data_IF_583255096443
#
_entry.id   IF_583255096443
#
_cell.length_a   1.000
_cell.length_b   1.000
_cell.length_c   1.000
_cell.angle_alpha   90.00
_cell.angle_beta   90.00
_cell.angle_gamma   90.00
#
_symmetry.space_group_name_H-M   'P 1'
#
loop_
_entity.id
_entity.type
_entity.pdbx_description
1 polymer ?
#
# COMPACT_ATOMS: atom_id res chain seq x y z
N UNK A 1 -5.92 26.28 17.41
CA UNK A 1 -4.46 26.48 16.37
C UNK A 1 -4.54 26.24 14.95
N UNK A 2 -4.20 26.54 14.36
CA UNK A 2 -4.02 25.93 12.89
C UNK A 2 -2.88 25.26 12.65
N UNK A 3 -2.99 24.07 12.44
CA UNK A 3 -1.97 23.48 12.77
C UNK A 3 -0.72 23.36 11.51
N UNK A 4 -1.65 23.79 10.31
CA UNK A 4 -0.77 24.14 8.86
C UNK A 4 0.09 25.02 8.72
N UNK A 5 0.28 25.85 10.01
CA UNK A 5 1.57 27.18 10.36
C UNK A 5 3.09 26.33 10.29
N UNK A 6 2.92 25.46 10.64
CA UNK A 6 4.28 24.53 10.98
C UNK A 6 5.11 23.57 10.12
N UNK A 7 4.20 23.85 8.74
CA UNK A 7 4.51 22.37 7.78
C UNK A 7 4.52 23.82 6.25
N UNK A 8 5.64 22.70 5.12
CA UNK A 8 5.72 23.30 4.02
C UNK A 8 4.12 22.92 3.33
N UNK A 9 3.53 23.82 2.41
CA UNK A 9 2.88 23.52 1.66
C UNK A 9 2.94 21.84 1.22
N UNK A 10 4.14 21.81 0.70
CA UNK A 10 4.32 20.33 -0.20
C UNK A 10 4.49 19.45 1.23
N UNK A 11 4.80 19.46 1.96
CA UNK A 11 4.41 18.16 2.84
C UNK A 11 2.81 18.17 3.57
N UNK A 12 2.05 19.43 3.63
CA UNK A 12 1.13 19.48 4.23
C UNK A 12 0.03 18.88 3.10
N UNK A 13 0.50 19.16 1.61
CA UNK A 13 -0.49 18.22 1.07
C UNK A 13 -0.01 17.05 1.36
N UNK A 14 1.35 16.35 1.31
CA UNK A 14 1.57 14.86 1.72
C UNK A 14 1.04 14.01 2.59
N UNK A 15 0.93 15.15 3.67
CA UNK A 15 0.15 14.88 5.05
C UNK A 15 -1.47 14.13 4.76
N UNK A 16 -1.90 15.26 4.27
CA UNK A 16 -3.15 14.95 3.50
C UNK A 16 -3.63 13.76 2.98
N UNK A 17 -3.54 13.49 2.22
CA UNK A 17 -3.26 12.85 1.40
C UNK A 17 -2.67 11.80 1.73
N UNK A 18 -1.83 11.13 2.51
CA UNK A 18 -1.49 10.06 3.42
C UNK A 18 -2.23 9.57 4.59
N UNK A 19 -3.37 10.65 5.41
CA UNK A 19 -4.77 10.79 5.92
C UNK A 19 -5.60 10.47 5.61
N UNK A 20 -5.82 10.37 4.21
CA UNK A 20 -6.92 10.26 3.31
C UNK A 20 -6.67 8.48 2.77
N UNK A 21 -5.30 8.08 2.69
CA UNK A 21 -5.17 6.90 2.18
C UNK A 21 -5.66 6.15 3.65
N UNK A 22 -5.12 6.18 4.87
CA UNK A 22 -5.72 5.74 5.85
C UNK A 22 -7.09 5.34 5.69
N UNK A 23 -8.12 6.96 5.70
CA UNK A 23 -9.31 6.76 6.04
C UNK A 23 -10.51 5.75 4.90
N UNK A 24 -9.51 5.92 4.04
CA UNK A 24 -9.95 4.76 2.57
C UNK A 24 -9.53 3.27 2.93
N UNK A 25 -8.38 3.01 3.71
CA UNK A 25 -8.26 1.69 3.90
C UNK A 25 -9.45 1.15 4.65
N UNK A 26 -9.71 2.24 5.65
CA UNK A 26 -10.50 2.18 6.81
C UNK A 26 -12.01 1.52 5.93
N UNK A 27 -12.77 2.46 5.34
CA UNK A 27 -13.68 2.64 4.36
C UNK A 27 -13.79 1.01 3.95
N UNK A 28 -12.63 0.93 2.93
CA UNK A 28 -12.79 -0.41 1.76
C UNK A 28 -12.55 -1.66 3.02
N UNK A 29 -12.37 -1.58 4.80
CA UNK A 29 -12.39 -2.53 5.73
C UNK A 29 -10.70 -3.23 5.05
N UNK A 30 -9.44 -2.48 4.88
CA UNK A 30 -8.42 -3.29 4.83
C UNK A 30 -7.33 -3.15 5.37
N UNK A 31 -7.56 -2.60 6.93
CA UNK A 31 -7.62 -2.65 8.22
C UNK A 31 -7.34 -3.76 8.96
N UNK A 32 -6.43 -3.72 10.50
CA UNK A 32 -6.10 -5.01 11.00
C UNK A 32 -6.00 -4.41 12.28
N UNK A 33 -7.03 -3.17 13.32
CA UNK A 33 -6.88 -2.87 14.17
C UNK A 33 -5.95 -1.71 14.46
N UNK A 34 -4.31 -1.76 14.76
CA UNK A 34 -3.65 -0.69 14.75
C UNK A 34 -2.53 -1.27 14.20
N UNK A 35 -2.14 -2.58 13.32
CA UNK A 35 -0.55 -3.37 13.23
C UNK A 35 -0.78 -2.50 12.01
N UNK A 36 -1.48 -2.79 10.82
CA UNK A 36 -0.66 -2.13 9.56
C UNK A 36 -0.58 -0.48 9.43
N UNK A 37 0.03 -0.18 8.55
CA UNK A 37 1.11 0.82 8.30
C UNK A 37 0.57 1.29 6.52
N UNK A 38 0.84 2.68 6.34
CA UNK A 38 1.13 3.14 5.02
C UNK A 38 2.12 4.17 5.40
N UNK A 39 3.39 4.50 4.35
CA UNK A 39 4.28 5.53 4.21
C UNK A 39 4.42 6.33 3.50
N UNK A 40 4.15 7.52 3.16
CA UNK A 40 4.99 8.39 2.19
C UNK A 40 6.15 9.12 2.52
N UNK A 41 6.64 9.66 1.38
CA UNK A 41 7.63 10.53 1.56
C UNK A 41 7.08 12.17 1.41
N UNK A 42 8.32 12.54 2.75
CA UNK A 42 7.67 14.03 3.31
C UNK A 42 7.03 14.93 2.12
N UNK A 43 8.70 15.22 1.47
CA UNK A 43 8.78 15.78 0.52
C UNK A 43 9.22 15.30 -0.97
N UNK A 44 9.22 15.55 -2.11
CA UNK A 44 10.31 15.05 -3.12
C UNK A 44 11.81 14.97 -2.97
N UNK A 45 12.25 16.05 -2.23
CA UNK A 45 13.26 16.42 -1.65
C UNK A 45 14.28 15.93 -0.45
N UNK A 46 13.85 15.27 0.17
CA UNK A 46 13.84 15.20 1.64
C UNK A 46 14.04 13.47 1.97
N UNK A 47 14.80 12.98 2.28
CA UNK A 47 14.85 11.43 3.09
C UNK A 47 14.42 11.21 3.83
N UNK A 48 13.02 11.52 4.17
CA UNK A 48 12.13 11.44 5.48
C UNK A 48 11.08 10.84 4.71
N UNK A 49 9.80 10.01 5.88
CA UNK A 49 8.48 9.67 5.62
C UNK A 49 7.56 9.99 6.86
N UNK A 50 6.37 10.08 6.02
CA UNK A 50 4.84 10.19 6.91
C UNK A 50 4.54 8.95 7.05
N UNK A 51 4.47 8.33 8.47
CA UNK A 51 3.49 7.19 9.28
C UNK A 51 2.38 7.61 10.15
N UNK A 52 2.11 6.95 10.51
CA UNK A 52 0.97 6.55 11.41
C UNK A 52 1.35 6.52 12.79
N UNK A 53 1.52 7.60 13.71
CA UNK A 53 1.25 6.92 15.01
C UNK A 53 1.02 5.60 15.71
N UNK A 54 1.89 4.94 16.12
CA UNK A 54 1.01 3.39 16.62
C UNK A 54 0.29 3.76 17.81
N UNK A 55 -0.72 2.59 17.50
CA UNK A 55 -1.83 2.74 18.51
C UNK A 55 -3.17 3.40 18.26
N UNK A 56 -3.02 4.10 16.88
CA UNK A 56 -4.11 4.96 16.57
C UNK A 56 -4.68 4.04 15.36
N UNK A 57 -6.27 4.10 15.74
CA UNK A 57 -6.63 3.18 14.02
C UNK A 57 -7.12 4.06 12.84
N UNK A 58 -6.96 4.14 11.74
CA UNK A 58 -7.07 4.78 10.80
C UNK A 58 -8.14 5.55 10.45
N UNK A 59 -9.06 5.13 10.90
CA UNK A 59 -10.18 7.01 10.71
C UNK A 59 -9.60 7.73 11.66
N UNK A 60 -8.84 7.46 12.97
CA UNK A 60 -8.33 8.09 13.62
C UNK A 60 -7.26 9.25 13.52
N UNK A 61 -6.24 9.03 12.30
CA UNK A 61 -5.65 9.80 11.59
C UNK A 61 -5.67 10.50 11.01
N UNK A 62 -4.83 11.71 10.92
CA UNK A 62 -5.18 12.83 10.38
C UNK A 62 -3.72 13.59 9.95
N UNK A 63 -4.07 14.88 9.16
CA UNK A 63 -2.78 15.45 8.91
C UNK A 63 -1.82 15.78 9.44
N UNK A 64 -2.35 16.18 10.86
CA UNK A 64 -1.52 16.72 12.17
C UNK A 64 -1.23 15.67 13.00
N UNK A 65 -1.90 14.78 12.99
CA UNK A 65 -1.19 13.64 13.76
C UNK A 65 -0.16 12.51 13.29
N UNK A 66 0.18 12.38 12.13
CA UNK A 66 1.39 12.19 11.48
C UNK A 66 2.65 12.15 11.99
N UNK A 67 3.06 10.89 11.95
CA UNK A 67 4.76 11.28 12.69
C UNK A 67 5.62 11.38 10.78
N UNK A 68 6.66 12.06 11.04
CA UNK A 68 7.84 12.20 10.71
C UNK A 68 8.96 11.60 10.90
N UNK A 69 9.46 10.59 10.14
CA UNK A 69 10.64 9.86 10.58
C UNK A 69 11.57 9.89 9.65
N UNK A 70 12.78 9.60 9.73
CA UNK A 70 14.22 9.17 9.14
C UNK A 70 14.18 7.58 8.49
N UNK A 71 15.50 7.40 7.95
CA UNK A 71 15.51 6.35 6.92
C UNK A 71 16.34 4.84 8.01
N UNK A 72 16.41 5.61 9.05
CA UNK A 72 16.70 4.76 10.44
C UNK A 72 15.23 4.27 10.99
N UNK A 73 14.17 4.88 10.94
CA UNK A 73 12.72 4.92 11.68
C UNK A 73 12.97 5.46 12.85
N UNK A 74 13.75 6.84 12.95
CA UNK A 74 14.25 7.53 14.41
C UNK A 74 12.80 9.07 13.95
N UNK A 75 11.95 9.01 14.89
CA UNK A 75 11.32 9.98 14.93
C UNK A 75 11.70 11.61 15.02
N UNK A 76 11.73 12.06 13.80
CA UNK A 76 12.07 13.80 13.68
C UNK A 76 11.13 14.57 14.36
N UNK A 77 9.82 14.54 13.92
CA UNK A 77 8.98 15.19 14.15
C UNK A 77 7.32 14.62 14.20
N UNK A 78 6.55 15.31 15.63
CA UNK A 78 5.63 14.54 15.87
C UNK A 78 5.73 13.99 17.68
N UNK A 79 4.42 13.74 17.88
CA UNK A 79 4.61 13.20 18.81
C UNK A 79 4.06 11.58 19.39
N UNK A 80 4.50 10.49 19.87
CA UNK A 80 4.44 9.40 19.56
C UNK A 80 5.10 8.20 19.03
N UNK A 81 5.25 6.56 19.14
CA UNK A 81 5.79 6.03 18.61
C UNK A 81 5.52 5.35 17.37
N UNK A 82 6.37 4.84 16.58
CA UNK A 82 5.81 3.55 15.58
C UNK A 82 5.86 2.97 15.66
N UNK A 83 5.20 1.48 14.57
CA UNK A 83 5.47 0.44 14.50
C UNK A 83 6.66 0.03 14.26
N UNK A 84 7.39 -0.53 14.97
CA UNK A 84 9.08 -0.71 14.16
C UNK A 84 9.03 -1.99 13.40
N UNK A 85 8.18 -2.92 13.08
CA UNK A 85 8.28 -4.27 12.61
C UNK A 85 7.40 -2.87 10.91
N UNK A 86 6.56 -2.67 11.00
CA UNK A 86 6.17 -1.73 9.56
C UNK A 86 6.98 -0.72 9.30
N UNK A 87 7.84 -0.30 10.04
CA UNK A 87 9.22 0.41 9.34
C UNK A 87 10.24 -0.19 8.90
N UNK A 88 10.78 -1.56 9.02
CA UNK A 88 11.32 -2.52 8.25
C UNK A 88 11.13 -2.77 6.89
N UNK A 89 9.86 -3.29 6.87
CA UNK A 89 9.40 -3.50 5.45
C UNK A 89 9.18 -2.13 4.58
N UNK A 90 8.76 -0.95 4.76
CA UNK A 90 8.72 0.26 4.16
C UNK A 90 9.91 0.45 4.04
N UNK A 91 10.93 0.97 5.23
CA UNK A 91 12.04 1.46 5.03
C UNK A 91 12.96 0.79 3.86
N UNK A 92 12.77 -0.22 3.93
CA UNK A 92 13.59 -1.12 3.01
C UNK A 92 13.03 -0.87 1.08
N UNK A 93 11.90 -1.21 0.68
CA UNK A 93 11.47 -0.41 -0.54
C UNK A 93 11.82 0.71 -0.82
N UNK A 94 11.67 1.51 0.51
CA UNK A 94 12.04 3.49 -0.22
C UNK A 94 13.42 3.40 -0.02
N UNK A 95 14.55 2.84 0.78
CA UNK A 95 15.63 2.75 0.65
C UNK A 95 16.10 2.04 -0.80
N UNK A 96 15.20 1.08 -1.79
CA UNK A 96 16.08 0.32 -2.74
C UNK A 96 15.49 0.88 -3.77
N UNK A 97 14.38 1.99 -3.98
CA UNK A 97 13.79 2.32 -4.95
C UNK A 97 13.09 3.65 -4.89
N UNK A 98 14.28 4.62 -5.49
CA UNK A 98 14.06 6.28 -5.12
C UNK A 98 12.91 7.26 -5.91
N UNK A 99 12.23 6.29 -6.21
CA UNK A 99 11.46 7.16 -7.42
C UNK A 99 9.83 6.95 -6.66
N UNK A 100 9.65 5.44 -5.63
CA UNK A 100 8.55 5.66 -5.46
C UNK A 100 8.41 6.35 -3.74
N UNK A 101 7.17 7.06 -3.57
CA UNK A 101 6.52 8.08 -3.19
C UNK A 101 5.87 7.30 -1.88
N UNK A 102 4.81 6.15 -2.22
CA UNK A 102 4.06 5.44 -1.35
C UNK A 102 4.33 3.92 -1.39
N UNK A 103 4.21 3.87 0.24
CA UNK A 103 3.92 2.28 0.19
C UNK A 103 3.68 1.81 1.28
N UNK A 104 2.48 0.93 1.17
CA UNK A 104 1.12 0.38 1.56
C UNK A 104 1.48 -0.68 2.05
N UNK A 105 0.86 -1.81 3.31
CA UNK A 105 0.82 -3.29 3.60
C UNK A 105 -0.31 -3.01 4.28
N UNK A 106 -1.11 -4.22 4.14
CA UNK A 106 -2.03 -4.68 4.53
C UNK A 106 -2.18 -6.35 5.10
N UNK A 107 -3.16 -6.48 5.99
CA UNK A 107 -3.40 -8.28 6.30
C UNK A 107 -4.52 -8.29 5.97
N UNK A 108 -5.17 -7.92 5.21
CA UNK A 108 -6.85 -8.19 4.98
C UNK A 108 -7.10 -9.94 4.61
N UNK A 109 -7.88 -10.21 5.10
CA UNK A 109 -8.73 -11.64 4.91
C UNK A 109 -8.31 -12.34 3.76
N UNK A 110 -8.29 -11.81 2.42
CA UNK A 110 -8.59 -12.40 1.31
C UNK A 110 -6.92 -12.90 1.23
N UNK A 111 -6.06 -11.41 0.99
CA UNK A 111 -4.76 -10.98 1.19
C UNK A 111 -4.20 -12.45 1.82
N UNK A 112 -4.21 -12.20 2.83
CA UNK A 112 -3.75 -13.20 4.13
C UNK A 112 -4.35 -14.76 3.23
N UNK A 113 -5.44 -14.79 2.76
CA UNK A 113 -5.30 -16.21 2.78
C UNK A 113 -4.49 -16.76 1.10
N UNK A 114 -4.51 -15.63 0.17
CA UNK A 114 -3.77 -16.21 -1.14
C UNK A 114 -2.37 -15.77 -0.86
N UNK A 115 -1.90 -15.08 0.25
CA UNK A 115 -0.60 -15.19 0.72
C UNK A 115 -0.11 -16.71 1.14
N UNK A 116 -0.98 -17.92 1.61
CA UNK A 116 -0.93 -19.15 2.01
C UNK A 116 -0.88 -20.00 1.07
N UNK A 117 -1.15 -19.40 -0.21
CA UNK A 117 -1.69 -20.56 -0.88
C UNK A 117 0.00 -20.74 -2.21
N UNK A 118 0.05 -21.83 -1.99
CA UNK A 118 1.23 -22.33 -2.64
C UNK A 118 1.73 -21.46 -4.28
N UNK A 119 0.71 -21.59 -5.23
CA UNK A 119 0.39 -21.04 -6.30
C UNK A 119 0.45 -19.30 -6.60
N UNK A 120 -0.03 -18.89 -5.07
CA UNK A 120 -0.19 -17.41 -5.00
C UNK A 120 -1.70 -16.70 -5.67
N UNK A 121 -1.52 -15.59 -5.82
CA UNK A 121 -2.63 -15.08 -7.00
C UNK A 121 -2.56 -15.72 -8.19
N UNK A 122 -3.68 -16.25 -8.96
CA UNK A 122 -3.79 -16.33 -10.10
C UNK A 122 -5.04 -15.00 -11.31
N UNK A 123 -4.39 -14.75 -12.35
CA UNK A 123 -4.92 -13.81 -13.00
C UNK A 123 -6.12 -14.17 -13.99
N UNK A 124 -7.13 -14.66 -13.42
CA UNK A 124 -8.30 -15.15 -14.12
C UNK A 124 -9.39 -14.22 -14.64
N UNK A 125 -9.72 -12.94 -13.97
CA UNK A 125 -10.42 -11.97 -14.70
C UNK A 125 -9.30 -10.77 -15.06
N UNK A 126 -10.51 -9.64 -15.91
CA UNK A 126 -9.73 -8.49 -16.53
C UNK A 126 -9.09 -8.12 -15.18
N UNK A 127 -9.35 -7.67 -14.18
CA UNK A 127 -8.66 -6.53 -13.30
C UNK A 127 -7.66 -6.93 -12.69
N UNK A 128 -7.13 -8.57 -12.75
CA UNK A 128 -6.11 -9.23 -12.35
C UNK A 128 -5.58 -9.42 -12.95
N UNK A 129 -5.76 -8.78 -14.47
CA UNK A 129 -4.46 -8.59 -15.88
C UNK A 129 -3.24 -7.65 -15.35
N UNK A 130 -3.75 -6.56 -14.35
CA UNK A 130 -2.36 -5.80 -13.99
C UNK A 130 -1.47 -6.38 -12.98
N UNK A 131 -1.91 -7.16 -12.87
CA UNK A 131 -0.80 -8.17 -11.79
C UNK A 131 -0.41 -9.37 -12.53
N UNK A 132 -0.72 -9.40 -13.76
CA UNK A 132 -0.28 -10.78 -14.68
C UNK A 132 1.50 -10.25 -14.74
N UNK A 133 2.40 -11.43 -14.72
CA UNK A 133 3.86 -11.35 -14.37
C UNK A 133 4.33 -9.85 -13.36
N UNK A 134 3.70 -9.18 -12.74
CA UNK A 134 4.08 -7.91 -11.98
C UNK A 134 3.58 -8.14 -10.50
N UNK A 135 3.64 -9.29 -10.35
CA UNK A 135 3.70 -9.90 -8.79
C UNK A 135 5.14 -10.57 -8.14
N UNK A 136 5.71 -9.88 -7.35
CA UNK A 136 6.37 -10.36 -6.42
C UNK A 136 6.20 -11.16 -5.20
N UNK A 137 6.88 -11.86 -4.61
CA UNK A 137 6.69 -13.06 -3.72
C UNK A 137 8.16 -12.78 -2.78
N UNK A 138 7.58 -13.10 -1.57
CA UNK A 138 8.77 -12.81 -0.58
C UNK A 138 8.40 -13.95 0.95
N UNK A 139 9.21 -14.85 1.17
CA UNK A 139 9.31 -16.05 2.22
C UNK A 139 9.31 -15.38 3.38
N UNK A 140 8.35 -16.28 4.47
CA UNK A 140 7.93 -14.81 5.97
C UNK A 140 9.23 -15.95 6.27
N UNK A 141 10.04 -14.41 7.06
CA UNK A 141 11.00 -14.97 7.76
C UNK A 141 10.50 -14.47 9.39
N UNK A 142 9.48 -14.68 9.64
CA UNK A 142 9.28 -14.32 11.18
C UNK A 142 8.66 -13.05 11.46
N UNK A 143 8.48 -12.31 12.65
CA UNK A 143 8.18 -10.95 12.64
C UNK A 143 8.94 -9.80 12.37
N UNK A 144 9.22 -9.25 11.68
CA UNK A 144 10.08 -8.49 10.51
C UNK A 144 10.69 -7.59 11.68
N UNK A 145 11.85 -7.57 12.37
CA UNK A 145 12.70 -7.47 13.26
C UNK A 145 13.98 -6.72 13.13
N UNK A 146 14.43 -7.70 11.64
CA UNK A 146 15.90 -8.09 11.47
C UNK A 146 16.05 -6.85 9.98
N UNK A 147 17.41 -6.58 10.66
CA UNK A 147 17.77 -5.90 9.23
C UNK A 147 18.32 -6.49 7.79
N UNK A 148 18.52 -7.74 8.11
CA UNK A 148 18.94 -8.59 6.74
C UNK A 148 17.43 -8.48 6.49
N UNK A 149 16.37 -8.65 6.51
CA UNK A 149 15.03 -8.82 6.02
C UNK A 149 14.88 -7.71 5.05
N UNK A 150 15.42 -6.93 5.27
CA UNK A 150 15.13 -5.46 4.35
C UNK A 150 15.55 -5.82 3.01
N UNK A 151 16.93 -6.48 2.92
CA UNK A 151 17.81 -6.43 1.75
C UNK A 151 16.94 -7.76 0.84
N UNK A 152 16.11 -9.02 1.53
CA UNK A 152 15.80 -9.71 0.75
C UNK A 152 14.03 -9.32 0.06
N UNK A 153 13.79 -8.50 1.10
CA UNK A 153 12.70 -7.63 0.11
C UNK A 153 12.59 -7.11 -0.87
N UNK A 154 13.49 -6.18 -0.30
CA UNK A 154 14.18 -5.12 -1.78
C UNK A 154 14.22 -6.08 -2.99
N UNK A 155 15.38 -6.94 -2.64
CA UNK A 155 15.70 -7.90 -3.89
C UNK A 155 14.60 -8.36 -4.44
N UNK A 156 13.86 -9.03 -3.79
CA UNK A 156 12.53 -10.13 -4.10
C UNK A 156 11.30 -9.35 -4.60
N UNK A 157 11.77 -7.64 -4.47
CA UNK A 157 10.74 -6.97 -4.81
C UNK A 157 10.81 -6.31 -6.77
N UNK A 158 12.15 -6.52 -6.39
CA UNK A 158 13.14 -6.15 -7.82
C UNK A 158 12.20 -5.00 -8.48
N UNK A 159 11.59 -4.98 -9.92
CA UNK A 159 11.46 -3.70 -10.29
C UNK A 159 9.82 -4.22 -10.53
N UNK A 160 9.23 -4.65 -9.77
CA UNK A 160 7.69 -4.68 -9.18
C UNK A 160 7.24 -3.64 -8.50
N UNK A 161 6.07 -3.10 -8.62
CA UNK A 161 5.15 -2.59 -6.91
C UNK A 161 4.19 -2.78 -6.44
N UNK A 162 4.54 -4.29 -6.71
CA UNK A 162 3.49 -5.62 -6.06
C UNK A 162 3.76 -6.66 -5.78
N UNK A 163 4.15 -6.85 -4.27
CA UNK A 163 4.68 -7.80 -3.53
C UNK A 163 2.96 -8.50 -2.45
N UNK A 164 3.18 -10.19 -3.06
CA UNK A 164 2.76 -10.94 -1.60
C UNK A 164 3.46 -11.59 -0.53
N UNK A 165 3.53 -11.07 0.63
CA UNK A 165 4.30 -11.51 1.76
C UNK A 165 3.86 -12.64 2.02
N UNK A 166 4.54 -14.20 1.54
CA UNK A 166 3.55 -15.27 2.27
C UNK A 166 3.30 -15.36 3.23
N UNK A 167 2.22 -16.19 3.63
CA UNK A 167 1.82 -16.12 5.10
C UNK A 167 2.02 -15.02 6.22
N UNK A 168 1.99 -13.79 5.64
CA UNK A 168 2.05 -12.56 6.14
C UNK A 168 0.54 -11.62 5.63
N UNK A 169 0.91 -11.25 4.75
CA UNK A 169 -0.35 -10.63 3.95
C UNK A 169 0.40 -9.54 2.13
N UNK A 170 0.09 -8.36 2.28
CA UNK A 170 -0.05 -7.62 0.66
C UNK A 170 0.92 -6.23 1.22
N UNK A 171 2.02 -6.08 -0.20
CA UNK A 171 2.59 -5.13 -0.30
C UNK A 171 2.23 -4.48 -1.24
N UNK A 172 1.69 -3.09 -1.39
CA UNK A 172 1.88 -2.43 -2.96
C UNK A 172 2.69 -0.91 -2.49
N UNK A 173 3.20 -0.36 -3.76
CA UNK A 173 4.17 0.43 -3.44
C UNK A 173 3.91 1.52 -4.74
N UNK A 174 3.91 2.84 -5.16
CA UNK A 174 3.88 3.72 -6.00
C UNK A 174 4.37 4.70 -5.91
N UNK A 175 4.66 5.54 -6.96
CA UNK A 175 5.12 6.87 -7.26
C UNK A 175 4.22 8.30 -6.56
N UNK A 176 2.83 7.17 -6.74
CA UNK A 176 1.76 8.52 -5.48
C UNK A 176 1.47 7.87 -4.85
N UNK A 177 0.88 8.28 -3.88
CA UNK A 177 -0.04 7.80 -2.84
C UNK A 177 -1.35 6.91 -3.48
N UNK A 178 -2.03 7.76 -4.39
CA UNK A 178 -3.01 7.41 -5.12
C UNK A 178 -2.84 6.21 -6.12
N UNK A 179 -1.45 5.80 -6.45
CA UNK A 179 -1.74 4.73 -7.23
C UNK A 179 -0.98 3.62 -6.33
N UNK A 180 -0.45 3.89 -5.12
CA UNK A 180 -0.02 2.54 -4.47
C UNK A 180 -1.41 2.39 -3.27
N UNK A 181 -2.51 3.01 -3.00
CA UNK A 181 -3.77 2.34 -2.74
C UNK A 181 -4.82 1.77 -4.16
N UNK A 182 -4.60 2.43 -5.12
CA UNK A 182 -5.34 2.04 -6.28
C UNK A 182 -4.87 0.39 -6.37
N UNK A 183 -3.55 -0.02 -6.70
CA UNK A 183 -2.70 -1.28 -6.79
C UNK A 183 -3.43 -1.90 -5.32
N UNK A 184 -3.04 -1.53 -3.97
CA UNK A 184 -3.93 -2.56 -3.13
C UNK A 184 -5.43 -2.78 -3.17
N UNK A 185 -6.56 -1.60 -3.57
CA UNK A 185 -7.51 -1.90 -3.70
C UNK A 185 -7.64 -2.96 -4.84
N UNK A 186 -7.17 -3.14 -6.10
CA UNK A 186 -7.79 -4.28 -7.12
C UNK A 186 -6.36 -5.23 -7.09
N UNK A 187 -5.43 -5.29 -5.87
CA UNK A 187 -5.14 -7.02 -5.22
C UNK A 187 -6.02 -7.79 -4.54
N UNK A 188 -6.28 -6.72 -3.21
CA UNK A 188 -6.93 -7.10 -2.60
C UNK A 188 -8.93 -7.95 -3.16
N UNK A 189 -9.05 -6.75 -4.16
CA UNK A 189 -10.12 -7.07 -4.99
C UNK A 189 -9.99 -8.41 -5.92
N UNK A 190 -8.88 -8.89 -6.27
CA UNK A 190 -8.33 -10.16 -7.09
C UNK A 190 -7.97 -10.94 -5.98
N UNK A 191 -7.59 -11.16 -5.20
CA UNK A 191 -7.89 -12.15 -3.87
C UNK A 191 -9.17 -12.46 -4.00
N UNK A 192 -9.87 -11.51 -3.77
CA UNK A 192 -11.45 -11.87 -2.85
C UNK A 192 -12.22 -12.53 -4.20
N UNK A 193 -11.67 -12.40 -5.25
CA UNK A 193 -12.68 -13.02 -6.50
C UNK A 193 -12.01 -14.42 -6.86
N UNK A 194 -10.51 -14.21 -6.89
CA UNK A 194 -9.78 -15.56 -6.79
C UNK A 194 -10.17 -16.99 -5.88
N UNK A 195 -10.48 -16.16 -4.36
CA UNK A 195 -11.15 -17.24 -3.57
C UNK A 195 -12.36 -17.79 -3.33
N UNK A 196 -13.44 -16.33 -4.06
CA UNK A 196 -14.86 -16.88 -3.80
C UNK A 196 -14.78 -17.87 -5.49
N UNK A 197 -14.34 -17.50 -6.80
CA UNK A 197 -14.32 -18.45 -7.95
C UNK A 197 -14.20 -20.04 -7.35
N UNK A 198 -12.90 -19.97 -6.59
CA UNK A 198 -12.32 -21.10 -6.14
C UNK A 198 -13.41 -21.71 -4.82
N UNK A 199 -14.07 -21.23 -4.12
CA UNK A 199 -14.83 -21.88 -3.68
C UNK A 199 -16.49 -22.83 -3.93
N UNK A 200 -16.59 -22.18 -5.34
CA UNK A 200 -17.67 -22.58 -5.78
C UNK A 200 -16.98 -24.56 -6.44
N UNK A 201 -16.18 -24.97 -6.47
CA UNK A 201 -15.08 -26.30 -6.46
C UNK A 201 -15.28 -26.49 -8.06
N UNK A 202 -16.23 -25.70 -8.86
CA UNK A 202 -16.55 -25.94 -10.48
C UNK A 202 -15.19 -25.34 -11.28
N UNK A 203 -14.92 -26.05 -12.51
CA UNK A 203 -13.83 -25.91 -13.34
C UNK A 203 -13.86 -24.04 -13.65
N UNK A 204 -12.70 -23.44 -14.01
CA UNK A 204 -12.34 -22.48 -14.10
C UNK A 204 -11.68 -22.19 -15.45
N UNK A 205 -12.20 -21.04 -16.34
CA UNK A 205 -12.15 -20.88 -17.22
C UNK A 205 -10.83 -19.70 -17.19
N UNK A 206 -9.80 -20.04 -17.46
CA UNK A 206 -8.32 -19.29 -17.48
C UNK A 206 -8.08 -18.73 -18.90
N UNK A 207 -7.99 -17.62 -18.44
CA UNK A 207 -7.54 -16.31 -20.05
C UNK A 207 -5.86 -17.41 -20.15
N UNK A 208 -5.74 -16.94 -21.82
CA UNK A 208 -4.44 -17.30 -22.00
C UNK A 208 -3.20 -16.35 -21.59
N UNK A 209 -2.06 -16.89 -21.54
CA UNK A 209 -1.09 -15.50 -21.24
C UNK A 209 -0.81 -14.27 -21.98
N UNK A 210 -0.62 -14.69 -23.31
CA UNK A 210 -0.65 -13.55 -23.97
C UNK A 210 -2.14 -12.80 -24.11
N UNK A 211 -3.28 -13.30 -24.26
CA UNK A 211 -3.96 -12.39 -23.65
C UNK A 211 -3.55 -11.42 -22.13
N UNK A 212 -3.30 -12.39 -21.29
CA UNK A 212 -3.06 -11.70 -19.85
C UNK A 212 -2.05 -10.61 -19.84
N UNK A 213 -1.24 -10.41 -20.67
CA UNK A 213 -0.05 -9.84 -20.76
C UNK A 213 -0.25 -8.72 -21.88
N UNK A 214 -0.83 -8.96 -22.93
CA UNK A 214 -1.68 -8.06 -23.35
C UNK A 214 -2.22 -6.89 -22.95
N UNK A 215 -3.30 -7.25 -21.89
CA UNK A 215 -4.10 -6.37 -21.09
C UNK A 215 -3.44 -5.91 -19.89
N UNK A 216 -2.53 -6.51 -19.12
CA UNK A 216 -1.24 -6.11 -18.68
C UNK A 216 -0.27 -4.87 -19.18
N UNK A 217 -0.03 -5.05 -20.16
CA UNK A 217 0.51 -4.33 -20.90
C UNK A 217 -0.15 -2.78 -20.93
N UNK A 218 -1.73 -2.53 -21.65
CA UNK A 218 -2.92 -1.88 -21.82
C UNK A 218 -2.91 -0.69 -20.15
N UNK A 219 -2.94 -1.39 -18.84
CA UNK A 219 -2.68 -1.02 -18.03
C UNK A 219 -1.29 0.03 -17.55
N UNK A 220 -0.27 -0.41 -17.97
CA UNK A 220 0.96 0.56 -18.32
C UNK A 220 0.54 1.62 -18.92
N UNK A 221 -0.11 2.14 -19.63
CA UNK A 221 -0.09 3.12 -21.09
C UNK A 221 -0.37 4.12 -19.90
N UNK A 222 0.42 5.43 -19.82
CA UNK A 222 0.22 6.88 -19.14
C UNK A 222 -0.94 6.96 -19.03
N UNK A 223 -1.71 7.00 -20.24
CA UNK A 223 -2.97 7.13 -20.36
C UNK A 223 -4.25 7.06 -19.36
N UNK A 224 -4.22 5.41 -18.98
CA UNK A 224 -4.96 4.94 -17.74
C UNK A 224 -3.76 4.77 -16.86
N UNK A 225 -2.82 5.83 -15.97
CA UNK A 225 -2.14 5.71 -14.97
C UNK A 225 -2.74 5.17 -13.81
N UNK A 226 -2.69 4.47 -12.78
CA UNK A 226 -3.95 3.90 -11.81
C UNK A 226 -3.74 5.01 -10.88
N UNK A 227 -4.29 5.79 -10.26
CA UNK A 227 -4.64 6.92 -9.29
C UNK A 227 -4.51 7.90 -9.60
N UNK A 228 -4.76 7.97 -11.09
CA UNK A 228 -4.92 9.57 -11.76
C UNK A 228 -6.52 10.03 -11.73
N UNK A 229 -7.46 9.61 -11.99
CA UNK A 229 -8.78 9.41 -11.98
C UNK A 229 -9.51 8.94 -10.80
N UNK A 230 -9.30 7.95 -10.44
CA UNK A 230 -9.26 6.73 -9.41
C UNK A 230 -9.24 8.16 -7.92
N UNK A 231 -8.29 8.76 -7.66
CA UNK A 231 -7.42 8.81 -6.68
C UNK A 231 -8.63 10.80 -6.11
N UNK A 232 -8.90 11.42 -6.98
CA UNK A 232 -9.69 12.56 -7.09
C UNK A 232 -11.29 11.96 -6.78
N UNK A 233 -11.60 10.78 -7.02
CA UNK A 233 -12.81 10.68 -6.71
C UNK A 233 -13.05 9.80 -5.53
N UNK A 234 -11.76 9.20 -5.05
CA UNK A 234 -12.04 8.61 -3.55
C UNK A 234 -11.96 9.92 -2.81
N UNK A 235 -11.44 10.99 -3.01
CA UNK A 235 -10.96 12.55 -1.89
C UNK A 235 -12.71 12.74 -1.74
N UNK A 236 -13.14 13.01 -2.86
CA UNK A 236 -14.98 13.38 -2.60
C UNK A 236 -16.08 12.27 -2.28
N UNK A 237 -15.13 11.01 -2.30
CA UNK A 237 -16.23 10.68 -1.34
C UNK A 237 -15.67 10.75 0.56
N UNK A 238 -14.31 11.15 0.81
CA UNK A 238 -13.84 11.08 1.95
C UNK A 238 -14.78 12.90 2.81
N UNK A 239 -14.68 13.47 1.54
CA UNK A 239 -15.29 14.88 1.90
C UNK A 239 -16.95 14.51 1.73
N UNK A 240 -17.34 14.15 1.61
CA UNK A 240 -18.81 14.01 1.77
C UNK A 240 -19.47 13.02 2.82
N UNK A 241 -18.20 12.48 3.34
CA UNK A 241 -18.64 11.51 4.65
C UNK A 241 -18.17 12.56 5.87
N UNK A 242 -17.87 13.79 5.07
CA UNK A 242 -17.46 15.22 6.06
C UNK A 242 -15.48 14.13 7.27
N UNK A 243 -14.83 13.28 6.38
CA UNK A 243 -14.13 12.40 7.63
C UNK A 243 -13.21 13.45 7.27
N UNK A 244 -12.39 13.17 9.03
CA UNK A 244 -11.68 14.28 9.87
C UNK A 244 -9.91 14.68 9.22
N UNK A 245 -9.73 14.04 7.78
CA UNK A 245 -8.23 13.45 7.58
C UNK A 245 -7.25 14.57 7.03
N UNK A 246 -8.18 16.01 7.12
CA UNK A 246 -7.95 17.08 6.44
C UNK A 246 -7.43 17.83 7.99
N UNK A 247 -7.43 17.60 9.12
CA UNK A 247 -7.30 17.90 10.46
C UNK A 247 -5.61 18.48 10.52
#
# INVERSE_FOLDING_TARGET
MNSKTHFSDEEWINRVNLAACYHLADHFQMTDIVWNHITSKTSKNKETFLINKFGLRYNEITASNLLEIDLEGKVISGDGEINYTGYVIHGAVHKAKKNIHCVMHTHTRAGLAISCLKEGLKPIFQDAAIFHNRVSYHDWQGMSTEVEECKDIAKNLGNNKVMILRNHGLLTCGETIGEAFILMYYLEKACKNQLDTMSTGLETIVPSDNIMEYAAGQYEDPRFRLGKHEWPALIRLLDDKKSIYKN
#
